data_IF_251995244875
#
_entry.id   IF_251995244875
#
_cell.length_a   1.000
_cell.length_b   1.000
_cell.length_c   1.000
_cell.angle_alpha   90.00
_cell.angle_beta   90.00
_cell.angle_gamma   90.00
#
_symmetry.space_group_name_H-M   'P 1'
#
loop_
_entity.id
_entity.type
_entity.pdbx_description
1 polymer ?
#
# COMPACT_ATOMS: atom_id res chain seq x y z
N UNK A 1 5.85 8.07 -18.32
CA UNK A 1 4.78 8.46 -16.96
C UNK A 1 5.40 8.81 -15.84
N UNK A 2 5.11 9.86 -15.44
CA UNK A 2 5.94 10.94 -14.39
C UNK A 2 6.34 10.82 -12.96
N UNK A 3 7.33 11.46 -12.32
CA UNK A 3 7.52 10.84 -10.95
C UNK A 3 6.77 11.56 -9.90
N UNK A 4 5.73 11.72 -9.97
CA UNK A 4 4.50 12.19 -9.40
C UNK A 4 3.19 10.74 -9.15
N UNK A 5 3.47 10.14 -9.89
CA UNK A 5 2.72 8.46 -10.47
C UNK A 5 3.42 7.66 -9.04
N UNK A 6 4.84 7.62 -9.34
CA UNK A 6 5.37 6.53 -8.21
C UNK A 6 5.62 7.19 -7.23
N UNK A 7 5.37 8.57 -6.81
CA UNK A 7 5.24 9.13 -5.57
C UNK A 7 3.90 8.86 -4.63
N UNK A 8 2.74 8.88 -6.11
CA UNK A 8 1.17 8.91 -5.56
C UNK A 8 0.91 7.34 -5.57
N UNK A 9 1.59 6.17 -6.35
CA UNK A 9 1.60 4.81 -5.70
C UNK A 9 2.30 4.30 -4.89
N UNK A 10 3.08 5.04 -4.55
CA UNK A 10 3.36 4.75 -2.96
C UNK A 10 3.04 5.22 -1.79
N UNK A 11 2.58 6.83 -1.77
CA UNK A 11 1.52 6.64 -0.52
C UNK A 11 0.56 5.91 -0.87
N UNK A 12 0.19 5.59 -1.99
CA UNK A 12 -1.20 4.83 -2.15
C UNK A 12 -1.40 3.66 -1.19
N UNK A 13 -0.26 2.74 -1.37
CA UNK A 13 0.20 1.56 -1.33
C UNK A 13 0.73 1.25 0.22
N UNK A 14 0.87 2.61 0.58
CA UNK A 14 1.52 2.52 2.09
C UNK A 14 0.66 3.07 3.19
N UNK A 15 -0.12 3.58 3.38
CA UNK A 15 -1.46 4.33 3.56
C UNK A 15 -1.74 3.81 4.52
N UNK A 16 -2.08 2.60 4.22
CA UNK A 16 -2.72 1.25 5.10
C UNK A 16 -1.68 0.73 6.48
N UNK A 17 -0.26 1.23 6.29
CA UNK A 17 0.76 0.74 7.37
C UNK A 17 0.06 1.81 8.41
N UNK A 18 -0.91 2.58 8.83
CA UNK A 18 -1.52 3.51 9.40
C UNK A 18 -2.17 2.79 10.16
N UNK A 19 -2.66 1.50 9.65
CA UNK A 19 -3.80 0.82 10.60
C UNK A 19 -2.98 -0.22 11.47
N UNK A 20 -1.89 -0.77 10.87
CA UNK A 20 -0.98 -1.41 11.63
C UNK A 20 -0.39 -0.64 12.67
N UNK A 21 -0.08 0.72 12.46
CA UNK A 21 0.39 1.42 13.42
C UNK A 21 -0.60 1.39 15.12
N UNK A 22 -1.90 1.72 14.61
CA UNK A 22 -2.90 1.40 15.63
C UNK A 22 -3.49 0.66 16.54
N UNK A 23 -2.53 -0.78 16.03
CA UNK A 23 -2.35 -2.27 16.74
C UNK A 23 -1.49 -1.98 17.49
N UNK A 24 -0.61 -1.18 17.68
CA UNK A 24 0.59 -1.33 18.33
C UNK A 24 0.47 -1.04 20.06
N UNK A 25 1.18 -1.36 20.72
CA UNK A 25 1.00 -0.94 22.36
C UNK A 25 1.97 -0.27 22.46
N UNK A 26 3.36 -1.13 22.55
CA UNK A 26 4.30 -0.30 23.40
C UNK A 26 6.04 -0.52 22.13
N UNK A 27 5.97 -1.68 21.56
CA UNK A 27 6.92 -1.95 20.94
C UNK A 27 7.33 -1.04 19.61
N UNK A 28 7.36 0.01 19.25
CA UNK A 28 7.20 0.89 17.89
C UNK A 28 8.30 0.84 17.10
N UNK A 29 9.72 0.60 17.73
CA UNK A 29 10.48 0.53 17.09
C UNK A 29 10.84 -1.14 16.19
N UNK A 30 10.38 -1.63 16.42
CA UNK A 30 10.30 -3.12 15.90
C UNK A 30 9.25 -3.38 14.87
N UNK A 31 8.19 -3.03 15.28
CA UNK A 31 7.08 -2.37 14.76
C UNK A 31 7.27 -1.87 12.96
N UNK A 32 8.10 -0.17 13.51
CA UNK A 32 8.53 0.65 12.35
C UNK A 32 9.03 -0.34 11.44
N UNK A 33 10.38 -0.87 11.71
CA UNK A 33 11.58 -1.87 11.56
C UNK A 33 10.68 -3.15 10.10
N UNK A 34 9.93 -3.75 10.95
CA UNK A 34 8.97 -4.93 10.59
C UNK A 34 8.27 -4.58 9.28
N UNK A 35 7.08 -3.47 9.66
CA UNK A 35 6.27 -2.43 8.59
C UNK A 35 7.18 -2.05 7.29
N UNK A 36 8.72 -1.57 7.29
CA UNK A 36 9.19 -0.94 6.15
C UNK A 36 9.93 -1.88 6.09
N UNK A 37 10.19 -3.48 6.52
CA UNK A 37 11.18 -4.42 5.97
C UNK A 37 9.97 -5.13 4.97
N UNK A 38 8.77 -5.23 5.74
CA UNK A 38 7.92 -6.08 4.73
C UNK A 38 7.61 -5.23 3.76
N UNK A 39 6.94 -4.46 3.58
CA UNK A 39 6.71 -3.61 1.75
C UNK A 39 7.86 -3.21 1.52
N UNK A 40 8.98 -3.32 1.58
CA UNK A 40 10.40 -3.05 0.85
C UNK A 40 10.73 -4.35 0.48
N UNK A 41 10.48 -5.83 0.90
CA UNK A 41 10.66 -7.13 -0.02
C UNK A 41 9.08 -7.62 -0.73
N UNK A 42 8.55 -7.17 -0.24
CA UNK A 42 6.95 -7.29 -1.38
C UNK A 42 7.16 -6.78 -2.66
N UNK A 43 7.79 -5.05 -1.86
CA UNK A 43 7.70 -4.57 -3.66
C UNK A 43 8.73 -4.73 -4.02
N UNK A 44 9.86 -4.98 -3.91
CA UNK A 44 10.93 -5.35 -4.08
C UNK A 44 10.44 -7.18 -4.87
N UNK A 45 9.85 -7.77 -4.51
CA UNK A 45 9.59 -8.90 -5.56
C UNK A 45 9.03 -9.05 -5.91
N UNK A 46 7.55 -8.04 -5.63
CA UNK A 46 6.63 -7.37 -7.06
C UNK A 46 7.52 -6.83 -8.52
N UNK A 47 8.19 -6.14 -8.16
CA UNK A 47 9.02 -5.17 -9.15
C UNK A 47 9.59 -6.64 -10.33
N UNK A 48 9.95 -8.05 -9.66
CA UNK A 48 10.73 -8.93 -10.42
C UNK A 48 9.87 -9.85 -10.85
N UNK A 49 8.68 -10.21 -10.09
CA UNK A 49 7.48 -10.48 -10.71
C UNK A 49 6.65 -10.13 -11.93
N UNK A 50 6.94 -9.08 -11.75
CA UNK A 50 6.47 -7.88 -13.09
C UNK A 50 7.21 -8.39 -14.11
N UNK A 51 8.26 -8.30 -14.20
CA UNK A 51 9.39 -8.54 -15.38
C UNK A 51 8.86 -10.50 -16.23
N UNK A 52 8.50 -10.98 -15.08
CA UNK A 52 7.30 -12.36 -15.56
C UNK A 52 6.50 -12.15 -15.89
N UNK A 53 5.78 -11.54 -15.87
CA UNK A 53 4.31 -11.12 -16.27
C UNK A 53 4.47 -10.43 -17.28
N UNK A 54 4.99 -9.77 -17.47
CA UNK A 54 5.46 -8.44 -18.29
C UNK A 54 5.83 -9.74 -19.45
N UNK A 55 6.48 -10.28 -19.38
CA UNK A 55 7.02 -11.58 -20.83
C UNK A 55 6.24 -12.60 -21.02
N UNK A 56 4.83 -12.53 -20.04
CA UNK A 56 3.69 -13.52 -20.18
C UNK A 56 2.27 -12.66 -21.11
N UNK A 57 2.53 -11.47 -20.79
CA UNK A 57 0.80 -10.84 -20.66
C UNK A 57 1.37 -9.62 -21.54
N UNK A 58 2.38 -9.02 -21.58
CA UNK A 58 2.86 -8.21 -22.64
C UNK A 58 1.92 -6.97 -22.31
N UNK A 59 0.85 -6.53 -23.60
CA UNK A 59 0.08 -5.54 -23.91
C UNK A 59 -1.14 -5.66 -22.89
N UNK A 60 -1.29 -6.59 -22.40
CA UNK A 60 -2.45 -6.75 -21.35
C UNK A 60 -2.17 -6.01 -20.29
N UNK A 61 -0.72 -5.96 -19.81
CA UNK A 61 -0.19 -5.33 -18.29
C UNK A 61 -1.20 -4.43 -18.08
N UNK A 62 -1.38 -3.09 -18.53
CA UNK A 62 -2.39 -1.84 -18.10
C UNK A 62 -3.45 -2.61 -17.77
N UNK A 63 -4.40 -3.60 -18.75
CA UNK A 63 -5.51 -4.00 -18.18
C UNK A 63 -5.30 -4.91 -16.71
N UNK A 64 -4.56 -5.71 -16.95
CA UNK A 64 -4.51 -6.30 -15.09
C UNK A 64 -3.85 -4.98 -13.90
N UNK A 65 -2.97 -4.30 -14.60
CA UNK A 65 -2.60 -2.68 -13.34
C UNK A 65 -4.34 -2.22 -13.10
N UNK A 66 -5.07 -2.02 -13.79
CA UNK A 66 -6.22 -1.41 -13.43
C UNK A 66 -7.07 -2.21 -12.97
N UNK A 67 -7.56 -3.75 -13.20
CA UNK A 67 -8.10 -4.46 -12.21
C UNK A 67 -7.38 -4.59 -11.28
N UNK A 68 -5.88 -4.82 -10.93
CA UNK A 68 -5.82 -4.43 -9.21
C UNK A 68 -6.19 -3.82 -8.75
N UNK A 69 -5.78 -1.79 -9.19
CA UNK A 69 -6.39 -0.95 -8.58
C UNK A 69 -7.94 -0.75 -8.38
N UNK A 70 -8.75 -1.16 -9.09
CA UNK A 70 -10.05 -1.60 -8.89
C UNK A 70 -10.59 -2.44 -8.41
N UNK A 71 -10.03 -3.36 -8.04
CA UNK A 71 -9.95 -4.31 -6.61
C UNK A 71 -9.62 -3.63 -5.28
N UNK A 72 -8.37 -2.74 -5.44
CA UNK A 72 -7.90 -2.23 -3.94
C UNK A 72 -8.83 -1.37 -3.75
N UNK A 73 -9.93 -0.19 -5.30
CA UNK A 73 -10.47 0.16 -4.71
C UNK A 73 -12.06 0.03 -3.89
N UNK A 74 -12.17 -1.27 -4.56
CA UNK A 74 -13.58 -2.05 -3.86
C UNK A 74 -13.48 -2.56 -2.37
N UNK A 75 -12.36 -3.04 -2.28
CA UNK A 75 -11.95 -3.18 -0.79
C UNK A 75 -11.72 -2.46 0.32
N UNK A 76 -10.91 -1.63 -0.17
CA UNK A 76 -10.84 -0.08 0.71
C UNK A 76 -12.58 0.34 1.11
N UNK A 77 -13.40 0.44 -0.17
CA UNK A 77 -14.68 0.87 -0.14
C UNK A 77 -15.36 -0.43 0.52
N UNK A 78 -15.20 -1.29 0.84
CA UNK A 78 -15.79 -2.62 1.69
C UNK A 78 -15.29 -1.93 2.91
N UNK A 79 -14.45 -1.49 3.58
CA UNK A 79 -13.33 -1.65 4.37
C UNK A 79 -14.04 -0.33 5.35
N UNK A 80 -14.35 0.73 4.47
CA UNK A 80 -15.00 2.00 4.99
C UNK A 80 -16.00 1.81 5.70
N UNK A 81 -17.16 1.28 5.42
CA UNK A 81 -18.42 0.67 6.34
C UNK A 81 -18.13 -0.80 7.20
N UNK A 82 -17.12 -1.39 7.19
CA UNK A 82 -16.95 -2.63 7.95
C UNK A 82 -15.94 -1.28 9.64
N UNK A 83 -16.47 -1.04 10.56
CA UNK A 83 -15.41 -1.07 11.27
C UNK A 83 -15.67 -2.02 12.44
N UNK A 84 -13.93 -2.38 12.28
CA UNK A 84 -13.03 -3.08 13.50
C UNK A 84 -13.13 -2.54 14.74
N UNK A 85 -12.84 -3.67 15.46
CA UNK A 85 -12.36 -2.77 16.72
C UNK A 85 -10.58 -3.16 16.97
N UNK A 86 -10.06 -1.74 17.28
CA UNK A 86 -8.75 -1.96 17.51
C UNK A 86 -8.22 -2.83 19.00
N UNK A 87 -7.45 -3.98 18.27
CA UNK A 87 -7.04 -4.87 19.54
C UNK A 87 -5.28 -4.49 19.71
N UNK A 88 -5.40 -3.78 20.74
CA UNK A 88 -3.66 -3.20 21.29
C UNK A 88 -3.31 -4.30 21.39
N UNK A 89 -1.46 -4.79 20.84
CA UNK A 89 -0.74 -5.61 20.52
C UNK A 89 0.90 -5.54 20.89
N UNK A 90 1.07 -6.42 21.61
CA UNK A 90 2.77 -5.83 21.89
C UNK A 90 3.36 -7.44 21.54
N UNK A 91 2.80 -8.43 20.63
CA UNK A 91 3.30 -9.41 20.22
C UNK A 91 3.69 -9.59 18.87
N UNK A 92 4.85 -9.66 18.73
CA UNK A 92 5.55 -9.79 17.79
C UNK A 92 4.72 -10.95 16.38
N UNK A 93 4.43 -12.06 16.58
CA UNK A 93 4.06 -12.79 15.45
C UNK A 93 2.39 -11.89 15.11
N UNK A 94 1.33 -11.13 16.21
CA UNK A 94 0.49 -10.67 15.64
C UNK A 94 0.86 -9.74 15.05
N UNK A 95 1.98 -8.80 14.91
CA UNK A 95 2.16 -7.34 13.92
C UNK A 95 2.52 -8.19 12.65
N UNK A 96 3.22 -9.12 12.97
CA UNK A 96 3.86 -9.84 11.61
C UNK A 96 2.62 -10.09 10.65
N UNK A 97 1.19 -10.87 11.49
CA UNK A 97 0.24 -11.49 11.01
C UNK A 97 -0.64 -10.69 10.70
N UNK A 98 -0.66 -9.19 10.97
CA UNK A 98 -1.28 -7.94 10.26
C UNK A 98 -0.38 -7.55 9.36
N UNK A 99 0.98 -7.45 9.55
CA UNK A 99 1.71 -6.50 8.19
C UNK A 99 1.61 -7.27 7.20
N UNK A 100 1.74 -8.86 6.63
CA UNK A 100 2.40 -9.57 5.48
C UNK A 100 0.69 -9.28 4.73
N UNK A 101 -0.34 -9.38 5.21
CA UNK A 101 -1.65 -9.23 4.11
C UNK A 101 -1.39 -8.03 3.58
N UNK A 102 -1.80 -7.20 4.81
CA UNK A 102 -1.21 -5.39 3.47
C UNK A 102 0.40 -4.89 3.02
N UNK A 103 1.03 -6.17 3.38
CA UNK A 103 1.79 -5.59 2.53
C UNK A 103 2.00 -6.62 0.99
N UNK A 104 1.02 -7.31 0.65
CA UNK A 104 0.54 -7.63 -0.40
C UNK A 104 0.08 -7.07 -1.57
N UNK A 105 -0.54 -5.74 -1.15
CA UNK A 105 -0.69 -4.61 -2.03
C UNK A 105 0.47 -4.24 -2.52
N UNK A 106 0.91 -4.10 -1.86
CA UNK A 106 2.98 -3.45 -2.41
C UNK A 106 3.33 -4.48 -3.30
N UNK A 107 3.55 -5.42 -3.36
CA UNK A 107 3.35 -6.85 -4.44
C UNK A 107 2.72 -6.71 -5.54
N UNK A 108 1.28 -6.34 -5.29
CA UNK A 108 0.46 -6.42 -6.61
C UNK A 108 0.65 -5.45 -7.40
N UNK A 109 0.79 -4.17 -6.67
CA UNK A 109 0.83 -2.96 -6.88
C UNK A 109 2.15 -2.85 -7.90
N UNK A 110 3.51 -3.23 -7.56
CA UNK A 110 4.29 -3.11 -7.89
C UNK A 110 4.83 -4.29 -9.25
N UNK A 111 4.37 -5.51 -8.82
CA UNK A 111 4.07 -5.86 -10.12
C UNK A 111 3.48 -5.57 -11.55
N UNK A 112 2.51 -5.39 -11.11
CA UNK A 112 1.48 -4.57 -12.03
C UNK A 112 1.65 -3.36 -12.87
N UNK A 113 2.51 -2.38 -11.96
CA UNK A 113 2.61 -1.18 -12.66
C UNK A 113 4.43 -0.97 -12.56
N UNK A 114 4.79 -2.06 -12.95
CA UNK A 114 6.27 -1.96 -13.53
C UNK A 114 6.65 -1.14 -14.75
N UNK A 115 6.09 -1.49 -15.95
CA UNK A 115 6.12 -0.58 -16.80
C UNK A 115 5.76 0.57 -16.76
N UNK A 116 4.93 0.67 -15.51
CA UNK A 116 4.27 2.42 -15.43
C UNK A 116 5.29 3.09 -14.31
N UNK A 117 6.25 2.69 -14.08
CA UNK A 117 6.78 3.18 -12.66
C UNK A 117 8.19 3.87 -13.79
N UNK A 118 8.42 4.36 -13.63
CA UNK A 118 9.98 5.74 -14.36
C UNK A 118 11.28 5.08 -13.81
N UNK A 119 11.36 4.93 -12.25
CA UNK A 119 12.30 4.76 -11.49
C UNK A 119 11.94 3.65 -10.07
N UNK A 120 11.69 2.01 -10.73
CA UNK A 120 11.73 1.47 -9.54
C UNK A 120 12.23 1.48 -8.60
N UNK A 121 13.45 1.73 -8.43
CA UNK A 121 14.57 2.19 -7.03
C UNK A 121 14.17 3.69 -6.10
N UNK A 122 13.55 4.72 -6.85
CA UNK A 122 13.01 5.46 -6.18
C UNK A 122 11.50 4.79 -5.89
N UNK A 123 10.93 4.59 -6.33
CA UNK A 123 9.42 3.58 -5.82
C UNK A 123 9.78 3.07 -4.54
N UNK A 124 10.94 2.18 -4.80
CA UNK A 124 11.34 1.05 -3.53
C UNK A 124 11.85 2.04 -2.43
N UNK A 125 12.39 2.85 -2.22
CA UNK A 125 13.15 4.13 -1.37
C UNK A 125 11.36 4.60 -0.52
N UNK A 126 11.03 4.63 -1.96
CA UNK A 126 9.55 5.99 -1.27
C UNK A 126 8.72 4.81 -0.54
N UNK A 127 8.56 3.49 -0.65
CA UNK A 127 7.64 2.55 -0.31
C UNK A 127 7.76 2.38 1.43
N UNK A 128 9.47 2.32 1.55
CA UNK A 128 10.33 1.99 2.58
C UNK A 128 10.11 2.85 3.28
N UNK A 129 9.93 4.55 3.46
CA UNK A 129 10.25 5.00 4.05
C UNK A 129 8.54 5.67 4.74
N UNK A 130 7.89 5.16 3.79
CA UNK A 130 6.72 6.20 3.98
C UNK A 130 5.86 5.11 4.87
N UNK A 131 6.26 3.73 4.51
CA UNK A 131 5.18 2.82 5.53
C UNK A 131 5.62 2.66 6.64
N UNK A 132 6.92 3.08 7.53
CA UNK A 132 7.01 3.14 8.54
C UNK A 132 6.47 4.43 8.83
N UNK A 133 6.86 5.60 8.28
CA UNK A 133 6.07 6.94 8.25
C UNK A 133 5.08 7.04 8.61
N UNK A 134 4.13 6.34 7.99
CA UNK A 134 2.43 6.18 8.18
C UNK A 134 2.13 5.36 9.41
N UNK A 135 2.81 4.09 9.70
CA UNK A 135 2.69 3.20 10.82
C UNK A 135 3.31 3.97 12.00
N UNK A 136 3.60 5.01 12.24
CA UNK A 136 4.20 6.07 13.27
C UNK A 136 3.06 6.68 13.60
N UNK A 137 2.33 7.42 12.29
CA UNK A 137 1.41 8.26 12.71
C UNK A 137 0.58 7.64 13.53
N UNK A 138 0.10 6.50 12.78
CA UNK A 138 -0.77 5.38 13.35
C UNK A 138 -0.70 5.25 14.75
N UNK A 139 0.32 4.80 15.07
CA UNK A 139 0.30 4.22 16.29
C UNK A 139 0.68 5.76 17.41
N UNK A 140 0.92 7.28 16.97
CA UNK A 140 0.68 8.74 17.45
C UNK A 140 -0.96 8.88 17.60
N UNK A 141 -1.47 8.60 16.94
CA UNK A 141 -3.15 9.04 16.41
C UNK A 141 -4.19 8.01 17.86
N UNK A 142 -3.44 6.80 18.07
CA UNK A 142 -3.89 5.81 19.06
C UNK A 142 -3.59 6.09 20.43
N UNK A 143 -2.15 6.53 20.77
CA UNK A 143 -2.15 7.33 21.79
C UNK A 143 -2.27 8.51 22.38
N UNK A 144 -2.51 9.73 21.63
CA UNK A 144 -2.88 10.46 21.48
C UNK A 144 -4.24 11.40 21.42
N UNK A 145 -4.37 11.15 20.69
CA UNK A 145 -6.01 10.92 19.50
C UNK A 145 -7.19 9.83 19.23
N UNK A 146 -7.31 9.65 20.73
CA UNK A 146 -8.50 8.45 20.30
C UNK A 146 -9.70 8.57 19.94
N UNK A 147 -9.56 9.62 18.84
CA UNK A 147 -10.88 9.77 17.58
C UNK A 147 -11.26 10.04 16.24
N UNK A 148 -9.57 9.81 16.29
CA UNK A 148 -9.46 9.71 14.53
C UNK A 148 -10.27 8.27 14.21
N UNK A 149 -11.11 7.93 13.26
CA UNK A 149 -11.73 7.07 12.61
C UNK A 149 -11.01 6.40 11.90
N UNK A 150 -11.15 4.98 11.74
CA UNK A 150 -10.82 4.75 10.24
C UNK A 150 -11.27 4.73 8.99
N UNK A 151 -12.40 5.40 9.01
CA UNK A 151 -13.25 5.64 8.34
C UNK A 151 -12.70 6.51 7.08
N UNK A 152 -12.28 7.62 7.90
CA UNK A 152 -11.23 8.77 7.10
C UNK A 152 -9.64 7.99 6.57
N UNK A 153 -9.34 7.32 7.07
CA UNK A 153 -8.40 6.64 6.59
C UNK A 153 -9.14 5.87 5.26
N UNK A 154 -9.68 4.87 5.57
CA UNK A 154 -10.31 4.24 4.05
C UNK A 154 -10.96 5.17 2.66
N UNK A 155 -11.11 5.75 3.25
CA UNK A 155 -12.22 6.91 2.00
C UNK A 155 -10.60 7.61 1.49
N UNK A 156 -9.20 8.22 2.01
CA UNK A 156 -8.43 8.68 1.66
C UNK A 156 -8.07 7.32 1.01
N UNK A 157 -7.54 6.24 1.08
CA UNK A 157 -7.42 5.07 0.57
C UNK A 157 -8.32 4.87 -1.04
N UNK A 158 -9.34 4.81 -0.67
CA UNK A 158 -10.23 4.86 -1.97
C UNK A 158 -9.85 6.19 -3.04
N UNK A 159 -9.55 7.05 -2.53
CA UNK A 159 -9.40 7.99 -3.48
C UNK A 159 -8.09 7.77 -4.12
N UNK A 160 -7.00 7.59 -3.67
CA UNK A 160 -5.77 6.74 -4.04
C UNK A 160 -5.64 6.03 -4.89
N UNK A 161 -6.42 4.80 -4.54
CA UNK A 161 -6.61 3.60 -5.60
C UNK A 161 -7.72 4.00 -6.86
N UNK A 162 -8.52 4.42 -6.64
CA UNK A 162 -9.38 4.99 -7.81
C UNK A 162 -8.79 5.70 -8.59
N UNK A 163 -7.96 6.97 -8.28
CA UNK A 163 -6.91 8.02 -9.04
C UNK A 163 -5.78 7.07 -9.91
N UNK A 164 -5.04 6.20 -9.30
CA UNK A 164 -4.65 5.14 -9.79
C UNK A 164 -5.35 4.47 -11.53
N UNK A 165 -6.32 3.59 -11.01
CA UNK A 165 -6.79 2.70 -11.45
C UNK A 165 -7.56 3.70 -12.96
N UNK A 166 -7.92 4.80 -13.09
CA UNK A 166 -8.54 6.16 -13.55
C UNK A 166 -7.20 6.52 -14.41
N UNK A 167 -5.73 7.02 -13.52
CA UNK A 167 -4.81 7.23 -14.58
C UNK A 167 -4.09 6.34 -15.67
N UNK A 168 -3.94 5.21 -14.90
CA UNK A 168 -3.71 3.95 -15.93
C UNK A 168 -5.01 3.24 -17.63
N UNK A 169 -6.00 3.41 -17.12
CA UNK A 169 -7.29 3.51 -18.10
C UNK A 169 -7.01 4.79 -18.92
N UNK A 170 -7.00 5.90 -18.67
CA UNK A 170 -6.75 7.22 -19.45
C UNK A 170 -5.61 7.25 -19.92
N UNK A 171 -3.96 6.62 -19.79
CA UNK A 171 -3.24 6.40 -20.45
C UNK A 171 -2.85 5.08 -21.74
N UNK A 172 -3.72 4.20 -21.30
CA UNK A 172 -3.91 2.74 -22.31
C UNK A 172 -4.74 3.56 -23.20
N UNK A 173 -5.89 4.82 -23.39
CA UNK A 173 -6.89 5.02 -24.21
C UNK A 173 -6.02 6.15 -24.97
N UNK A 174 -5.06 6.56 -24.57
CA UNK A 174 -4.69 8.18 -25.06
C UNK A 174 -3.02 7.37 -25.80
N UNK A 175 -2.63 6.17 -25.77
CA UNK A 175 -1.69 5.58 -26.56
C UNK A 175 -1.78 4.68 -27.34
#
# INVERSE_FOLDING_TARGET
MNLYFTITLALGVTIDSFVVGRHIKHRIFISLFLVGLSHFIFFFVGLHAGDLFYKLVGPFMHWLAFLIFAYLTYDAVKNFFHESKVLLTDNIKKIILITIPLSIDAFAVSASSKSLIESPVLGLILVSIFAPFFCFIGYQTTHRLAKISHRGLYFVETIFFLGLAISVLTEHILN
#
